data_IF_824261360622
#
_entry.id   IF_824261360622
#
_cell.length_a   1.000
_cell.length_b   1.000
_cell.length_c   1.000
_cell.angle_alpha   90.00
_cell.angle_beta   90.00
_cell.angle_gamma   90.00
#
_symmetry.space_group_name_H-M   'P 1'
#
loop_
_entity.id
_entity.type
_entity.pdbx_description
1 polymer ?
#
# COMPACT_ATOMS: atom_id res chain seq x y z
N UNK A 1 -13.42 -15.81 9.89
CA UNK A 1 -13.62 -14.35 10.62
C UNK A 1 -15.20 -14.35 10.46
N UNK A 2 -15.80 -13.59 11.69
CA UNK A 2 -17.50 -13.12 11.29
C UNK A 2 -17.71 -12.18 10.03
N UNK A 3 -18.37 -12.54 9.24
CA UNK A 3 -18.93 -11.66 8.06
C UNK A 3 -18.64 -10.16 8.35
N UNK A 4 -19.42 -9.52 9.92
CA UNK A 4 -19.40 -7.78 10.07
C UNK A 4 -17.80 -7.39 10.16
N UNK A 5 -16.67 -8.27 10.77
CA UNK A 5 -15.22 -7.97 10.65
C UNK A 5 -14.92 -7.49 9.47
N UNK A 6 -15.21 -8.80 8.85
CA UNK A 6 -14.71 -8.59 7.24
C UNK A 6 -14.91 -7.23 6.74
N UNK A 7 -16.32 -7.14 6.85
CA UNK A 7 -16.80 -5.92 5.90
C UNK A 7 -16.36 -4.73 6.71
N UNK A 8 -15.84 -4.07 8.19
CA UNK A 8 -15.72 -3.10 8.77
C UNK A 8 -14.43 -2.71 8.12
N UNK A 9 -13.21 -4.17 7.72
CA UNK A 9 -12.25 -3.87 7.53
C UNK A 9 -11.85 -3.76 5.35
N UNK A 10 -13.44 -4.37 4.86
CA UNK A 10 -12.85 -3.42 3.82
C UNK A 10 -13.21 -1.99 3.42
N UNK A 11 -14.93 -1.37 4.23
CA UNK A 11 -15.03 -0.48 4.30
C UNK A 11 -13.68 0.37 4.82
N UNK A 12 -12.77 0.38 5.97
CA UNK A 12 -11.64 1.30 6.41
C UNK A 12 -10.86 1.17 5.45
N UNK A 13 -10.04 -0.01 4.77
CA UNK A 13 -9.14 -0.04 4.00
C UNK A 13 -9.88 0.69 2.48
N UNK A 14 -10.90 0.87 1.89
CA UNK A 14 -11.83 1.87 0.74
C UNK A 14 -11.77 3.10 1.53
N UNK A 15 -11.94 3.62 2.47
CA UNK A 15 -11.71 4.68 2.85
C UNK A 15 -10.44 5.37 2.79
N UNK A 16 -9.41 4.56 3.34
CA UNK A 16 -7.73 4.58 3.33
C UNK A 16 -7.60 4.86 1.75
N UNK A 17 -8.57 4.51 0.57
CA UNK A 17 -7.89 4.31 -0.78
C UNK A 17 -8.62 6.01 -0.95
N UNK A 18 -9.52 6.19 -0.80
CA UNK A 18 -10.30 7.78 -1.28
C UNK A 18 -9.71 8.50 -0.51
N UNK A 19 -9.12 8.52 0.88
CA UNK A 19 -8.51 9.14 1.75
C UNK A 19 -6.70 9.80 0.76
N UNK A 20 -5.99 8.67 0.69
CA UNK A 20 -5.22 8.75 0.19
C UNK A 20 -5.36 8.68 -1.81
N UNK A 21 -6.15 8.85 -2.36
CA UNK A 21 -6.65 9.33 -4.01
C UNK A 21 -6.69 11.13 -3.47
N UNK A 22 -7.32 11.60 -2.86
CA UNK A 22 -7.83 13.05 -2.40
C UNK A 22 -6.48 13.85 -2.17
N UNK A 23 -5.75 12.91 -1.10
CA UNK A 23 -4.21 13.86 -0.78
C UNK A 23 -2.99 13.48 -2.33
N UNK A 24 -3.06 12.66 -2.89
CA UNK A 24 -2.74 12.61 -4.09
C UNK A 24 -3.12 13.00 -5.23
N UNK A 25 -3.91 13.28 -5.24
CA UNK A 25 -4.96 14.68 -6.17
C UNK A 25 -4.62 15.79 -5.71
N UNK A 26 -4.56 16.38 -4.45
CA UNK A 26 -4.23 17.66 -4.58
C UNK A 26 -2.79 17.81 -4.14
N UNK A 27 -2.19 16.73 -3.96
CA UNK A 27 -0.36 17.33 -3.89
C UNK A 27 0.04 17.08 -5.45
N UNK A 28 -0.68 16.41 -6.48
CA UNK A 28 0.11 16.25 -7.89
C UNK A 28 -1.18 17.41 -8.64
N UNK A 29 -2.12 18.29 -7.98
CA UNK A 29 -2.74 18.59 -9.31
C UNK A 29 -3.99 17.54 -9.89
N UNK A 30 -3.92 16.43 -9.57
CA UNK A 30 -4.51 15.37 -10.43
C UNK A 30 -3.46 14.86 -11.64
N UNK A 31 -2.03 15.43 -11.75
CA UNK A 31 -0.93 14.88 -12.68
C UNK A 31 -0.80 13.56 -12.39
N UNK A 32 -0.18 11.96 -13.07
CA UNK A 32 -0.54 10.95 -12.86
C UNK A 32 0.90 10.79 -13.63
N UNK A 33 2.11 10.65 -12.77
CA UNK A 33 3.53 9.95 -13.39
C UNK A 33 4.15 10.86 -14.68
N UNK A 34 4.03 11.68 -14.08
CA UNK A 34 5.49 13.11 -14.18
C UNK A 34 6.80 13.11 -13.55
N UNK A 35 6.41 12.48 -12.57
CA UNK A 35 7.81 12.74 -11.19
C UNK A 35 7.61 11.11 -10.85
N UNK A 36 8.86 10.67 -10.19
CA UNK A 36 9.40 9.73 -8.77
C UNK A 36 8.11 9.92 -8.23
N UNK A 37 7.57 10.45 -7.13
CA UNK A 37 6.55 11.08 -6.21
C UNK A 37 5.25 10.96 -6.22
N UNK A 38 5.22 12.04 -8.03
CA UNK A 38 3.79 11.00 -8.26
C UNK A 38 3.54 9.75 -8.47
N UNK A 39 4.42 8.95 -8.67
CA UNK A 39 4.14 7.61 -9.25
C UNK A 39 4.37 7.09 -8.12
N UNK A 40 4.95 7.35 -7.04
CA UNK A 40 5.08 6.97 -5.12
C UNK A 40 3.44 6.83 -4.76
N UNK A 41 2.95 8.72 -4.95
CA UNK A 41 1.51 8.65 -4.53
C UNK A 41 0.96 7.89 -5.01
N UNK A 42 0.34 7.81 -6.16
CA UNK A 42 -0.41 7.20 -7.17
C UNK A 42 -0.93 5.16 -6.62
N UNK A 43 0.54 5.26 -7.01
CA UNK A 43 1.09 3.58 -6.37
C UNK A 43 0.57 3.24 -5.05
N UNK A 44 0.47 4.29 -4.21
CA UNK A 44 0.51 3.84 -2.42
C UNK A 44 -1.79 4.41 -2.74
N UNK A 45 -2.31 4.71 -3.48
CA UNK A 45 -3.54 4.58 -3.71
C UNK A 45 -3.65 3.01 -4.41
N UNK A 46 -3.49 2.54 -5.34
CA UNK A 46 -3.12 1.16 -5.69
C UNK A 46 -3.23 0.23 -4.98
N UNK A 47 -1.94 0.29 -4.37
CA UNK A 47 -1.76 -0.45 -2.88
C UNK A 47 -2.86 -0.27 -1.66
N UNK A 48 -3.80 0.65 -1.64
CA UNK A 48 -4.56 0.71 -0.96
C UNK A 48 -6.06 -0.37 -1.27
N UNK A 49 -6.28 -0.15 -2.35
CA UNK A 49 -7.32 -0.39 -3.39
C UNK A 49 -7.23 -2.23 -3.39
N UNK A 50 -5.77 -2.64 -3.92
CA UNK A 50 -5.47 -3.82 -3.79
C UNK A 50 -5.46 -4.74 -2.27
N UNK A 51 -5.47 -3.67 -1.09
CA UNK A 51 -5.68 -4.54 0.23
C UNK A 51 -7.21 -4.22 0.37
N UNK A 52 -8.04 -3.53 -0.11
CA UNK A 52 -9.34 -3.58 -0.07
C UNK A 52 -9.62 -4.63 -0.56
N UNK A 53 -9.27 -5.05 -1.38
CA UNK A 53 -9.84 -6.00 -2.62
C UNK A 53 -9.31 -7.47 -2.07
N UNK A 54 -8.12 -7.69 -1.67
CA UNK A 54 -7.88 -8.93 -0.84
C UNK A 54 -8.21 -9.25 0.18
N UNK A 55 -9.01 -8.02 1.06
CA UNK A 55 -9.82 -8.61 2.19
C UNK A 55 -10.96 -8.87 1.53
N UNK A 56 -11.34 -8.72 0.62
CA UNK A 56 -13.20 -8.82 0.45
C UNK A 56 -12.84 -10.48 -0.39
N UNK A 57 -11.55 -10.79 -1.43
CA UNK A 57 -11.24 -12.41 -1.83
C UNK A 57 -10.72 -13.07 -0.46
N UNK A 58 -10.49 -12.69 -0.02
CA UNK A 58 -10.04 -13.24 1.52
C UNK A 58 -8.59 -14.47 0.94
N UNK A 59 -8.33 -14.34 -0.32
CA UNK A 59 -7.35 -14.89 -1.14
C UNK A 59 -5.87 -14.03 -1.46
N UNK A 60 -4.98 -14.09 -1.74
CA UNK A 60 -3.64 -13.66 -2.07
C UNK A 60 -3.19 -12.36 -1.05
N UNK A 61 -2.92 -13.02 0.27
CA UNK A 61 -2.37 -12.11 1.30
C UNK A 61 -0.86 -11.99 1.11
N UNK A 62 0.05 -12.66 0.02
CA UNK A 62 1.02 -12.11 -0.13
C UNK A 62 1.23 -10.91 -1.07
N UNK A 63 0.04 -10.65 -1.74
CA UNK A 63 -0.17 -9.47 -2.75
C UNK A 63 -0.05 -8.49 -1.81
N UNK A 64 -1.09 -8.27 -1.02
CA UNK A 64 -1.64 -7.35 -0.08
C UNK A 64 -0.06 -7.09 0.65
N UNK A 65 0.35 -8.32 1.44
CA UNK A 65 2.06 -7.85 1.61
C UNK A 65 2.75 -6.79 1.37
N UNK A 66 2.64 -7.54 -0.17
CA UNK A 66 3.78 -6.79 -1.10
C UNK A 66 3.73 -5.10 -1.29
N UNK A 67 1.71 -5.17 -1.42
CA UNK A 67 1.37 -3.64 -1.19
C UNK A 67 1.51 -3.22 -0.35
N UNK A 68 1.75 -3.41 0.91
CA UNK A 68 1.89 -2.49 2.21
C UNK A 68 3.75 -2.18 1.74
N UNK A 69 4.23 -3.63 1.50
CA UNK A 69 5.86 -3.23 1.21
C UNK A 69 6.28 -1.93 0.62
N UNK A 70 5.93 -2.06 -0.85
CA UNK A 70 5.72 -1.23 -1.53
C UNK A 70 5.57 0.44 -1.42
N UNK A 71 4.15 0.67 -0.45
CA UNK A 71 3.79 1.85 0.36
C UNK A 71 4.84 2.27 1.17
N UNK A 72 5.67 1.57 2.41
CA UNK A 72 6.16 1.83 3.48
C UNK A 72 7.82 2.19 2.71
N UNK A 73 8.15 2.07 1.34
CA UNK A 73 9.00 2.02 1.00
C UNK A 73 9.02 2.65 0.36
N UNK A 74 8.59 3.30 -0.64
CA UNK A 74 7.87 3.97 -1.76
C UNK A 74 7.72 5.33 -0.94
N UNK A 75 7.20 5.32 0.30
CA UNK A 75 7.28 6.92 1.57
C UNK A 75 8.68 6.99 1.94
N UNK A 76 9.61 6.13 2.28
CA UNK A 76 10.91 6.02 2.61
C UNK A 76 11.95 6.54 2.10
N UNK A 77 11.59 6.15 0.45
CA UNK A 77 12.89 5.92 -0.82
C UNK A 77 12.59 7.09 -1.66
N UNK A 78 11.25 7.91 -0.90
CA UNK A 78 10.57 9.26 -2.37
C UNK A 78 11.04 10.68 -1.25
N UNK A 79 12.29 11.28 -1.95
CA UNK A 79 12.30 12.83 -1.20
C UNK A 79 11.32 13.80 -1.69
N UNK A 80 11.32 14.23 -0.61
CA UNK A 80 9.43 15.57 -0.64
C UNK A 80 8.61 15.00 -0.51
N UNK A 81 8.52 14.04 -0.70
CA UNK A 81 7.02 12.85 -0.35
C UNK A 81 6.43 13.07 0.96
N UNK A 82 4.87 13.09 1.39
CA UNK A 82 4.92 13.09 2.95
C UNK A 82 4.90 11.54 3.58
N UNK A 83 6.51 11.63 3.84
CA UNK A 83 6.89 10.32 4.90
C UNK A 83 5.86 9.54 5.86
N UNK A 84 5.28 9.93 6.61
CA UNK A 84 4.22 9.90 7.52
C UNK A 84 3.10 9.39 6.85
N UNK A 85 2.61 10.16 6.29
CA UNK A 85 1.39 9.19 5.43
C UNK A 85 1.60 8.31 5.16
N UNK A 86 2.68 8.04 4.54
CA UNK A 86 2.68 6.42 3.88
C UNK A 86 3.30 5.47 5.32
N UNK A 87 3.65 5.69 6.05
CA UNK A 87 4.43 5.01 7.25
C UNK A 87 3.01 4.59 8.09
N UNK A 88 2.20 5.70 8.05
CA UNK A 88 0.68 5.20 9.01
C UNK A 88 -0.36 4.43 8.27
N UNK A 89 -0.50 4.52 6.69
CA UNK A 89 -1.22 4.52 6.07
C UNK A 89 -0.57 2.32 5.92
N UNK A 90 0.45 2.04 6.06
CA UNK A 90 1.31 0.67 5.75
C UNK A 90 0.69 0.02 7.13
N UNK A 91 1.11 0.95 8.17
CA UNK A 91 0.23 0.42 9.62
C UNK A 91 -1.20 0.39 9.96
N UNK A 92 -1.91 1.19 8.98
CA UNK A 92 -3.35 1.10 9.45
C UNK A 92 -3.36 -0.37 8.62
N UNK A 93 -3.08 -0.64 7.24
CA UNK A 93 -3.36 -1.76 6.67
C UNK A 93 -2.67 -3.25 7.04
N UNK A 94 -1.79 -3.08 7.67
CA UNK A 94 -0.79 -4.35 8.36
C UNK A 94 -1.97 -5.21 9.22
N UNK A 95 -2.79 -4.74 10.19
CA UNK A 95 -3.36 -5.39 11.11
C UNK A 95 -4.76 -6.26 10.21
N UNK A 96 -5.41 -4.99 9.37
CA UNK A 96 -6.56 -5.84 8.52
C UNK A 96 -6.28 -6.62 6.89
N UNK A 97 -5.54 -6.95 6.67
CA UNK A 97 -5.04 -7.83 5.97
C UNK A 97 -5.22 -9.31 5.98
N UNK A 98 -5.08 -10.46 5.47
CA UNK A 98 -5.04 -11.71 5.44
C UNK A 98 -3.08 -11.73 6.04
N UNK A 99 -2.98 -12.88 6.79
CA UNK A 99 -1.38 -13.47 6.77
C UNK A 99 -1.23 -14.16 5.92
N UNK A 100 -0.02 -14.16 5.58
CA UNK A 100 0.17 -15.59 4.49
C UNK A 100 0.58 -16.44 5.26
N UNK A 101 -0.59 -17.51 5.31
CA UNK A 101 -0.73 -18.82 6.13
C UNK A 101 -0.25 -18.51 7.67
N UNK A 102 -0.75 -17.41 8.21
CA UNK A 102 -1.01 -17.45 9.77
C UNK A 102 0.53 -16.87 10.06
N UNK A 103 1.66 -17.02 9.31
CA UNK A 103 2.68 -16.33 10.28
C UNK A 103 3.01 -14.86 9.50
N UNK A 104 3.50 -13.79 10.41
CA UNK A 104 3.93 -12.41 10.36
C UNK A 104 5.36 -12.39 9.72
N UNK A 105 6.26 -13.19 9.89
CA UNK A 105 7.58 -13.02 9.23
C UNK A 105 7.36 -13.25 7.96
N UNK A 106 6.35 -14.50 7.43
CA UNK A 106 6.64 -14.31 6.00
C UNK A 106 6.16 -13.41 5.08
N UNK A 107 4.54 -12.70 5.87
CA UNK A 107 4.16 -11.51 5.77
C UNK A 107 5.01 -10.28 5.24
N UNK A 108 6.22 -10.18 6.66
CA UNK A 108 7.08 -9.29 6.35
C UNK A 108 8.05 -9.63 5.27
N UNK A 109 8.64 -10.70 5.22
CA UNK A 109 9.60 -11.16 4.54
C UNK A 109 8.80 -10.82 2.89
N UNK A 110 8.16 -11.17 2.40
CA UNK A 110 7.37 -10.72 1.49
C UNK A 110 7.19 -9.14 1.06
N UNK A 111 6.49 -8.49 1.85
CA UNK A 111 6.68 -7.27 1.93
C UNK A 111 8.79 -6.53 1.77
N UNK A 112 9.68 -7.06 2.53
CA UNK A 112 10.86 -7.06 2.12
C UNK A 112 11.48 -7.22 1.19
N UNK A 113 10.77 -8.17 0.09
CA UNK A 113 11.30 -8.53 -0.63
C UNK A 113 10.87 -7.91 -2.09
N UNK A 114 9.40 -7.71 -1.85
CA UNK A 114 8.96 -6.38 -3.23
C UNK A 114 9.12 -5.14 -2.67
N UNK A 115 9.44 -4.70 -1.20
CA UNK A 115 10.54 -3.53 -1.42
C UNK A 115 11.92 -3.72 -2.03
N UNK A 116 13.18 -4.68 -2.00
CA UNK A 116 13.74 -4.29 -2.64
C UNK A 116 13.73 -4.35 -3.86
N UNK A 117 12.73 -5.39 -4.46
CA UNK A 117 12.26 -5.16 -6.51
C UNK A 117 12.05 -4.10 -6.63
N UNK A 118 11.06 -3.22 -5.58
CA UNK A 118 10.54 -2.31 -6.01
C UNK A 118 11.24 -0.61 -6.26
N UNK A 119 12.76 -0.66 -4.89
CA UNK A 119 13.79 0.13 -5.23
C UNK A 119 14.57 -0.19 -6.27
N UNK A 120 14.71 -1.53 -6.76
CA UNK A 120 15.52 -1.43 -8.01
C UNK A 120 14.53 -0.87 -9.50
N UNK A 121 13.88 -1.22 -9.40
CA UNK A 121 12.47 -0.64 -10.15
C UNK A 121 12.55 1.16 -10.68
N UNK A 122 12.50 1.80 -9.30
CA UNK A 122 12.84 3.07 -9.23
C UNK A 122 13.92 3.55 -9.74
N UNK A 123 15.06 3.00 -9.28
CA UNK A 123 16.21 3.38 -10.00
C UNK A 123 16.97 2.55 -11.53
N UNK A 124 15.83 2.16 -12.03
CA UNK A 124 15.92 1.38 -13.69
C UNK A 124 15.18 2.48 -14.18
N UNK A 125 13.93 3.35 -13.75
CA UNK A 125 13.26 4.28 -14.28
C UNK A 125 14.01 5.27 -14.94
N UNK A 126 13.53 5.27 -15.77
CA UNK A 126 14.32 6.59 -16.42
C UNK A 126 14.24 8.04 -16.06
#
# INVERSE_FOLDING_TARGET
MSRTGKAARFFAAGFDTVAMGALAYDATGGRVAATATEWVLWGAVLAAAVCALVIVVDSAAALAWSAIGYVLFGGLLTRGSPHFGFILLALALAPMVPRPRGSLSLGLGIAAVAAGVSRILFELAP
#
